data_IF_779725034186
#
_entry.id   IF_779725034186
#
_cell.length_a   1.000
_cell.length_b   1.000
_cell.length_c   1.000
_cell.angle_alpha   90.00
_cell.angle_beta   90.00
_cell.angle_gamma   90.00
#
_symmetry.space_group_name_H-M   'P 1'
#
loop_
_entity.id
_entity.type
_entity.pdbx_description
1 polymer ?
#
# COMPACT_ATOMS: atom_id res chain seq x y z
N UNK A 1 -6.88 -11.26 -8.74
CA UNK A 1 -6.51 -10.00 -7.27
C UNK A 1 -5.69 -10.50 -6.44
N UNK A 2 -6.13 -11.81 -5.98
CA UNK A 2 -5.56 -12.68 -4.74
C UNK A 2 -4.04 -13.06 -5.14
N UNK A 3 -3.61 -13.19 -6.40
CA UNK A 3 -2.57 -13.55 -6.81
C UNK A 3 -1.51 -13.01 -6.48
N UNK A 4 -2.09 -11.33 -7.00
CA UNK A 4 -0.74 -10.26 -6.85
C UNK A 4 0.30 -9.87 -5.73
N UNK A 5 -1.60 -9.91 -4.72
CA UNK A 5 -1.09 -9.62 -3.62
C UNK A 5 -0.36 -10.87 -2.56
N UNK A 6 -0.54 -11.93 -3.02
CA UNK A 6 0.38 -13.18 -2.69
C UNK A 6 1.69 -13.02 -2.99
N UNK A 7 1.78 -13.37 -4.38
CA UNK A 7 3.19 -12.79 -4.70
C UNK A 7 3.87 -11.63 -4.17
N UNK A 8 3.46 -10.28 -3.82
CA UNK A 8 4.23 -9.59 -3.56
C UNK A 8 4.60 -9.81 -2.22
N UNK A 9 3.01 -10.09 -1.45
CA UNK A 9 3.83 -10.76 -0.27
C UNK A 9 5.02 -12.23 0.36
N UNK A 10 5.31 -12.80 -0.32
CA UNK A 10 6.19 -13.79 -0.57
C UNK A 10 7.29 -12.83 -1.10
N UNK A 11 7.62 -12.12 -1.88
CA UNK A 11 9.08 -11.71 -2.16
C UNK A 11 9.11 -10.82 -0.99
N UNK A 12 8.56 -10.06 -0.45
CA UNK A 12 8.78 -9.30 0.89
C UNK A 12 9.57 -10.59 1.76
N UNK A 13 9.03 -11.37 1.82
CA UNK A 13 9.75 -12.05 3.26
C UNK A 13 11.21 -12.89 2.55
N UNK A 14 10.58 -13.35 1.45
CA UNK A 14 11.93 -13.61 0.50
C UNK A 14 12.87 -12.54 0.82
N UNK A 15 12.63 -11.47 0.22
CA UNK A 15 14.03 -10.09 0.78
C UNK A 15 14.36 -9.76 1.84
N UNK A 16 13.35 -10.77 2.91
CA UNK A 16 13.58 -10.04 4.36
C UNK A 16 14.70 -11.40 4.67
N UNK A 17 14.98 -13.03 4.20
CA UNK A 17 15.80 -14.00 4.58
C UNK A 17 17.25 -13.63 3.65
N UNK A 18 17.13 -12.97 1.66
CA UNK A 18 18.32 -12.56 1.27
C UNK A 18 19.16 -11.25 2.32
N UNK A 19 18.25 -10.31 2.81
CA UNK A 19 18.78 -9.30 3.75
C UNK A 19 20.06 -9.89 4.83
N UNK A 20 19.40 -10.97 5.20
CA UNK A 20 20.08 -11.57 6.48
C UNK A 20 21.23 -12.58 6.14
N UNK A 21 21.18 -12.94 4.94
CA UNK A 21 22.17 -13.73 4.54
C UNK A 21 23.67 -12.81 3.63
N UNK A 22 23.25 -11.94 3.93
CA UNK A 22 24.27 -10.16 3.46
C UNK A 22 24.36 -9.61 4.47
N UNK A 23 24.60 -10.49 5.60
CA UNK A 23 25.05 -9.93 6.94
C UNK A 23 26.01 -9.01 7.01
N UNK A 24 25.90 -7.76 7.26
CA UNK A 24 27.17 -7.04 7.41
C UNK A 24 26.86 -6.32 8.59
N UNK A 25 25.94 -5.81 9.92
CA UNK A 25 25.42 -5.55 10.74
C UNK A 25 24.38 -6.08 11.15
N UNK A 26 24.92 -6.28 12.64
CA UNK A 26 23.63 -7.36 13.26
C UNK A 26 22.07 -6.45 13.96
N UNK A 27 22.85 -5.32 13.52
CA UNK A 27 21.43 -4.24 14.24
C UNK A 27 20.05 -4.03 13.41
N UNK A 28 21.28 -3.33 12.57
CA UNK A 28 20.33 -2.79 11.42
C UNK A 28 20.08 -3.78 10.58
N UNK A 29 20.57 -4.78 10.21
CA UNK A 29 20.33 -6.12 9.24
C UNK A 29 18.88 -6.59 9.86
N UNK A 30 18.91 -7.31 11.10
CA UNK A 30 17.75 -7.39 11.62
C UNK A 30 16.59 -6.16 11.81
N UNK A 31 16.45 -5.26 11.75
CA UNK A 31 15.71 -3.77 11.71
C UNK A 31 14.79 -4.06 10.48
N UNK A 32 16.21 -4.29 9.43
CA UNK A 32 15.10 -3.90 8.35
C UNK A 32 14.70 -5.24 7.36
N UNK A 33 15.44 -6.64 8.14
CA UNK A 33 14.53 -7.73 7.30
C UNK A 33 13.18 -7.74 8.48
N UNK A 34 13.17 -7.27 9.61
CA UNK A 34 12.17 -7.43 10.68
C UNK A 34 11.09 -6.43 9.94
N UNK A 35 11.37 -5.79 9.33
CA UNK A 35 10.29 -4.63 8.49
C UNK A 35 9.99 -4.99 7.64
N UNK A 36 10.62 -5.90 6.78
CA UNK A 36 10.97 -6.77 5.63
C UNK A 36 9.65 -7.80 5.53
N UNK A 37 9.86 -8.70 6.98
CA UNK A 37 9.44 -9.62 7.42
C UNK A 37 7.60 -9.57 7.56
N UNK A 38 7.30 -7.82 8.66
CA UNK A 38 6.02 -7.82 9.14
C UNK A 38 5.81 -6.97 7.86
N UNK A 39 6.25 -6.54 7.14
CA UNK A 39 5.94 -6.26 5.68
C UNK A 39 5.06 -7.29 4.69
N UNK A 40 5.50 -8.18 4.62
CA UNK A 40 5.36 -9.02 4.09
C UNK A 40 4.20 -9.82 4.51
N UNK A 41 4.00 -10.21 6.13
CA UNK A 41 2.99 -10.97 6.43
C UNK A 41 1.39 -9.87 6.64
N UNK A 42 2.07 -8.19 6.82
CA UNK A 42 1.01 -7.85 6.68
C UNK A 42 -0.03 -7.37 5.34
N UNK A 43 1.03 -7.41 4.25
CA UNK A 43 0.44 -7.59 2.65
C UNK A 43 -0.44 -8.82 2.87
N UNK A 44 0.42 -10.66 3.03
CA UNK A 44 -0.76 -11.84 2.89
C UNK A 44 -1.86 -11.81 3.67
N UNK A 45 -1.90 -10.83 4.40
CA UNK A 45 -2.94 -11.16 5.35
C UNK A 45 -4.11 -9.81 5.26
N UNK A 46 -3.95 -8.93 4.35
CA UNK A 46 -5.03 -7.68 4.28
C UNK A 46 -5.84 -8.30 2.85
N UNK A 47 -7.00 -8.40 3.25
CA UNK A 47 -8.06 -8.66 2.08
C UNK A 47 -8.34 -7.79 1.01
N UNK A 48 -7.80 -6.18 1.91
CA UNK A 48 -8.16 -5.25 0.96
C UNK A 48 -7.32 -4.08 0.64
N UNK A 49 -7.36 -3.19 0.28
CA UNK A 49 -6.24 -2.12 0.20
C UNK A 49 -6.30 -1.58 1.20
N UNK A 50 -5.92 -1.61 2.56
CA UNK A 50 -6.02 -1.33 3.55
C UNK A 50 -4.56 -0.84 4.02
N UNK A 51 -4.75 -0.28 5.87
CA UNK A 51 -3.09 0.38 5.83
C UNK A 51 -2.12 -0.47 6.10
N UNK A 52 -2.66 -1.70 6.42
CA UNK A 52 -1.56 -2.60 6.54
C UNK A 52 -1.01 -3.04 4.58
N UNK A 53 -1.73 -2.89 4.03
CA UNK A 53 -1.18 -3.23 2.55
C UNK A 53 0.16 -1.70 2.42
N UNK A 54 -0.53 -0.19 2.77
CA UNK A 54 0.23 0.75 2.48
C UNK A 54 1.20 0.08 3.62
N UNK A 55 1.47 -0.36 4.51
CA UNK A 55 2.94 -0.69 5.61
C UNK A 55 3.84 -1.51 4.68
N UNK A 56 3.23 -2.58 4.10
CA UNK A 56 4.20 -3.48 3.52
C UNK A 56 4.36 -2.49 1.82
N UNK A 57 3.68 -2.02 1.73
CA UNK A 57 4.20 -0.44 0.83
C UNK A 57 5.70 0.37 1.33
N UNK A 58 5.35 0.62 2.42
CA UNK A 58 6.37 1.14 3.32
C UNK A 58 7.86 1.03 3.19
N UNK A 59 7.48 -0.78 3.68
CA UNK A 59 8.42 -1.48 4.10
C UNK A 59 9.84 -1.96 2.69
N UNK A 60 8.62 -2.10 1.47
CA UNK A 60 9.35 -2.57 0.28
C UNK A 60 10.32 -1.41 -0.20
N UNK A 61 9.77 -0.14 0.04
CA UNK A 61 10.60 1.59 0.11
C UNK A 61 11.82 1.24 0.59
N UNK A 62 11.46 0.83 2.07
CA UNK A 62 12.84 0.81 2.59
C UNK A 62 14.17 -0.09 2.14
N UNK A 63 13.75 -1.36 1.85
CA UNK A 63 14.24 -2.24 1.62
C UNK A 63 14.76 -2.02 0.07
N UNK A 64 14.17 -1.21 -0.74
CA UNK A 64 15.09 -0.83 -2.29
C UNK A 64 16.02 0.51 -1.54
N UNK A 65 15.59 1.00 -1.00
CA UNK A 65 16.25 2.75 -0.40
C UNK A 65 18.28 1.71 0.56
N UNK A 66 17.59 0.98 1.24
CA UNK A 66 18.94 0.48 1.80
C UNK A 66 19.59 -0.48 1.37
N UNK A 67 19.35 -1.25 -0.26
CA UNK A 67 20.25 -2.46 -0.88
C UNK A 67 21.39 -1.52 -1.23
N UNK A 68 21.33 -0.29 -1.89
CA UNK A 68 22.32 0.50 -2.10
C UNK A 68 23.08 1.30 -1.28
N UNK A 69 22.53 1.78 0.02
CA UNK A 69 23.35 2.05 0.77
C UNK A 69 24.30 0.91 1.37
N UNK A 70 23.83 -0.75 0.99
CA UNK A 70 24.53 -1.35 2.30
C UNK A 70 25.72 -2.13 1.09
N UNK A 71 25.48 -1.86 -0.01
CA UNK A 71 26.59 -2.27 -1.21
C UNK A 71 27.58 -1.19 -1.41
N UNK A 72 27.26 0.02 -0.76
CA UNK A 72 28.32 0.89 -1.20
C UNK A 72 28.67 0.61 0.11
N UNK A 73 28.71 0.46 1.13
CA UNK A 73 29.63 0.17 2.44
C UNK A 73 30.26 -1.33 2.21
N UNK A 74 29.73 -2.24 0.93
CA UNK A 74 30.25 -3.15 0.58
C UNK A 74 31.59 -2.93 0.07
N UNK A 75 31.29 -1.86 -0.73
CA UNK A 75 33.09 -1.15 -1.47
C UNK A 75 33.47 -0.68 -0.51
N UNK A 76 32.66 0.54 -0.17
CA UNK A 76 34.17 1.66 0.42
C UNK A 76 34.46 1.81 1.84
N UNK A 77 33.65 0.98 3.04
CA UNK A 77 33.99 0.69 4.53
C UNK A 77 33.99 -0.25 4.81
N UNK A 78 33.87 -1.46 4.20
CA UNK A 78 34.30 -2.94 4.79
C UNK A 78 35.53 -3.42 4.37
N UNK A 79 36.12 -2.79 3.28
CA UNK A 79 37.37 -3.58 2.65
C UNK A 79 38.56 -2.74 3.50
N UNK A 80 38.40 -1.82 3.68
CA UNK A 80 39.51 -1.12 4.92
C UNK A 80 39.67 -1.37 6.25
N UNK A 81 38.63 -1.90 6.52
CA UNK A 81 38.23 -2.40 7.86
C UNK A 81 38.82 -3.80 8.26
N UNK A 82 38.44 -4.80 6.81
CA UNK A 82 38.77 -6.20 7.01
C UNK A 82 39.93 -6.81 6.75
N UNK A 83 40.86 -5.71 5.36
CA UNK A 83 41.61 -5.96 4.81
C UNK A 83 41.25 -6.42 3.81
N UNK A 84 40.75 -7.03 3.70
CA UNK A 84 40.11 -7.89 2.19
C UNK A 84 39.30 -7.17 1.06
N UNK A 85 39.68 -7.42 -0.41
CA UNK A 85 39.80 -6.60 -1.48
C UNK A 85 38.41 -6.39 -1.72
N UNK A 86 38.27 -5.21 -2.09
CA UNK A 86 36.88 -4.57 -2.12
C UNK A 86 35.77 -4.98 -3.49
N UNK A 87 36.66 -5.43 -4.08
CA UNK A 87 35.87 -5.72 -5.42
C UNK A 87 35.43 -7.49 -5.01
N UNK A 88 36.05 -8.82 -4.25
CA UNK A 88 35.84 -9.67 -3.85
C UNK A 88 34.28 -9.59 -2.98
N UNK A 89 34.62 -8.81 -1.73
CA UNK A 89 33.70 -8.26 -0.75
C UNK A 89 32.19 -7.89 -1.74
N UNK A 90 32.57 -6.49 -2.62
CA UNK A 90 31.12 -6.61 -3.34
C UNK A 90 30.77 -7.57 -3.97
N UNK A 91 31.79 -8.37 -4.57
CA UNK A 91 30.74 -9.35 -5.58
C UNK A 91 30.21 -10.31 -4.65
N UNK A 92 30.87 -10.67 -3.52
CA UNK A 92 29.68 -11.79 -2.49
C UNK A 92 28.32 -10.61 -1.80
N UNK A 93 28.53 -9.58 -1.59
CA UNK A 93 27.46 -8.41 -1.35
C UNK A 93 26.61 -8.62 -2.60
N UNK A 94 26.98 -8.03 -3.77
CA UNK A 94 25.37 -8.33 -4.77
C UNK A 94 25.17 -9.39 -5.43
N UNK A 95 25.66 -10.76 -4.98
CA UNK A 95 24.89 -12.31 -4.62
C UNK A 95 23.73 -12.15 -4.33
N UNK A 96 23.79 -11.28 -3.20
CA UNK A 96 21.95 -11.51 -1.72
C UNK A 96 21.58 -10.34 -2.34
N UNK A 97 22.25 -8.74 -2.38
CA UNK A 97 21.63 -7.77 -2.46
C UNK A 97 20.96 -7.36 -3.68
N UNK A 98 21.23 -7.84 -5.20
CA UNK A 98 20.99 -7.66 -5.97
C UNK A 98 19.59 -8.16 -6.22
N UNK A 99 19.79 -9.56 -6.27
CA UNK A 99 18.30 -10.01 -5.72
C UNK A 99 17.15 -9.74 -4.96
N UNK A 100 17.49 -9.53 -4.00
CA UNK A 100 16.96 -8.91 -2.94
C UNK A 100 16.04 -7.67 -3.22
N UNK A 101 16.82 -6.51 -4.10
CA UNK A 101 16.74 -5.18 -4.55
C UNK A 101 15.37 -5.75 -5.75
N UNK A 102 15.62 -6.23 -6.61
CA UNK A 102 14.98 -6.90 -7.63
C UNK A 102 13.31 -7.22 -7.14
N UNK A 103 13.38 -8.41 -5.98
CA UNK A 103 11.95 -8.70 -5.48
C UNK A 103 11.13 -7.79 -4.71
N UNK A 104 12.53 -6.58 -4.36
CA UNK A 104 11.58 -5.35 -3.24
C UNK A 104 10.86 -4.25 -4.20
N UNK A 105 11.55 -4.20 -5.59
CA UNK A 105 10.69 -3.19 -6.78
C UNK A 105 10.10 -4.28 -7.40
N UNK A 106 10.04 -5.40 -7.73
CA UNK A 106 8.76 -6.30 -8.20
C UNK A 106 7.92 -6.09 -7.34
N UNK A 107 8.04 -6.34 -6.00
CA UNK A 107 6.84 -6.48 -4.70
C UNK A 107 5.89 -5.00 -5.14
N UNK A 108 6.94 -3.74 -4.54
CA UNK A 108 6.10 -2.79 -5.16
C UNK A 108 5.25 -2.37 -6.16
N UNK A 109 6.14 -2.59 -7.39
CA UNK A 109 5.36 -2.60 -8.68
C UNK A 109 4.10 -3.31 -8.83
N UNK A 110 4.24 -4.94 -8.31
CA UNK A 110 2.93 -5.28 -8.13
C UNK A 110 1.82 -4.88 -6.63
N UNK A 111 2.17 -4.25 -5.63
CA UNK A 111 1.30 -3.51 -4.84
C UNK A 111 0.79 -2.44 -5.46
N UNK A 112 1.56 -1.71 -6.20
CA UNK A 112 1.15 -0.52 -7.56
C UNK A 112 0.07 -0.98 -8.40
N UNK A 113 0.42 -1.79 -8.82
CA UNK A 113 -0.73 -2.54 -9.79
C UNK A 113 -2.03 -3.08 -9.04
N UNK A 114 -1.97 -3.72 -7.73
CA UNK A 114 -2.92 -4.04 -7.08
C UNK A 114 -3.65 -3.11 -6.84
N UNK A 115 -3.24 -1.91 -6.02
CA UNK A 115 -3.80 -0.43 -5.86
C UNK A 115 -4.53 -0.06 -6.63
N UNK A 116 -3.86 -0.13 -8.30
CA UNK A 116 -4.77 0.46 -9.66
C UNK A 116 -5.81 -0.16 -9.65
N UNK A 117 -5.79 -1.56 -9.94
CA UNK A 117 -6.58 -2.55 -10.06
C UNK A 117 -7.82 -2.34 -9.26
N UNK A 118 -7.54 -2.48 -7.53
CA UNK A 118 -8.79 -2.32 -6.98
C UNK A 118 -9.31 -0.62 -6.93
N UNK A 119 -8.73 0.26 -7.37
CA UNK A 119 -9.50 1.72 -7.95
C UNK A 119 -10.20 1.81 -9.02
N UNK A 120 -9.43 0.79 -10.20
CA UNK A 120 -10.42 0.33 -11.34
C UNK A 120 -11.66 -0.50 -11.16
N UNK A 121 -11.81 -1.64 -10.62
CA UNK A 121 -12.62 -2.43 -10.07
C UNK A 121 -13.81 -1.35 -9.23
N UNK A 122 -13.41 0.08 -8.53
CA UNK A 122 -14.37 0.86 -7.88
C UNK A 122 -15.13 2.04 -9.37
N UNK A 123 -14.34 1.06 -10.45
CA UNK A 123 -15.18 2.00 -11.90
C UNK A 123 -17.17 1.27 -10.98
N UNK A 124 -17.25 1.65 -10.67
CA UNK A 124 -19.00 2.10 -10.90
C UNK A 124 -18.98 3.02 -11.54
N UNK A 125 -19.54 2.71 -12.69
CA UNK A 125 -20.67 3.83 -13.65
C UNK A 125 -21.26 4.46 -12.47
N UNK A 126 -21.25 5.61 -12.29
CA UNK A 126 -22.39 6.05 -11.18
C UNK A 126 -22.98 7.11 -12.06
N UNK A 127 -24.06 6.20 -12.39
CA UNK A 127 -25.17 6.19 -13.79
C UNK A 127 -26.68 6.76 -12.97
N UNK A 128 -26.38 6.73 -11.80
CA UNK A 128 -27.70 7.34 -10.99
C UNK A 128 -26.85 8.98 -10.87
N UNK A 129 -28.06 9.78 -10.67
CA UNK A 129 -28.06 11.22 -10.53
C UNK A 129 -27.79 11.26 -9.08
N UNK A 130 -28.52 10.62 -8.24
CA UNK A 130 -28.78 10.79 -6.70
C UNK A 130 -27.55 10.65 -5.93
N UNK A 131 -27.08 9.45 -6.68
CA UNK A 131 -25.43 8.81 -6.08
C UNK A 131 -24.28 10.10 -6.58
N UNK A 132 -24.04 10.80 -7.66
CA UNK A 132 -23.22 11.83 -8.01
C UNK A 132 -23.41 12.69 -7.04
N UNK A 133 -24.98 13.10 -6.59
CA UNK A 133 -25.30 14.31 -5.85
C UNK A 133 -24.94 13.83 -4.54
N UNK A 134 -25.08 12.51 -3.61
CA UNK A 134 -24.35 12.10 -2.44
C UNK A 134 -22.62 12.09 -2.67
N UNK A 135 -22.07 11.89 -3.89
CA UNK A 135 -20.62 11.62 -3.18
C UNK A 135 -20.35 13.04 -3.41
N UNK A 136 -20.77 14.21 -4.02
CA UNK A 136 -20.42 15.47 -4.15
C UNK A 136 -20.55 16.14 -2.93
N UNK A 137 -22.00 15.91 -2.35
CA UNK A 137 -22.02 16.68 -1.09
C UNK A 137 -21.21 16.00 0.11
N UNK A 138 -20.24 14.93 0.01
CA UNK A 138 -19.76 14.22 1.06
C UNK A 138 -18.10 14.58 0.29
N UNK A 139 -18.29 15.01 -0.84
CA UNK A 139 -16.93 15.54 -0.98
C UNK A 139 -15.80 16.46 -0.22
N UNK A 140 -16.49 17.24 0.23
CA UNK A 140 -15.61 18.18 1.63
C UNK A 140 -16.44 17.96 2.35
N UNK A 141 -17.24 17.48 3.28
CA UNK A 141 -18.06 17.46 4.48
C UNK A 141 -18.10 16.34 4.73
N UNK A 142 -18.26 15.90 6.62
CA UNK A 142 -19.05 14.86 6.91
C UNK A 142 -20.42 15.53 7.85
N UNK A 143 -21.03 14.23 7.22
CA UNK A 143 -22.48 14.47 7.58
C UNK A 143 -23.47 13.63 7.98
N UNK A 144 -23.75 14.07 9.13
CA UNK A 144 -25.05 12.52 10.06
C UNK A 144 -26.00 12.16 9.25
N UNK A 145 -26.90 10.89 9.41
CA UNK A 145 -27.39 10.74 8.52
C UNK A 145 -28.80 11.64 8.21
N UNK A 146 -29.67 12.36 9.12
CA UNK A 146 -30.34 13.20 8.71
C UNK A 146 -29.92 14.66 8.32
N UNK A 147 -28.95 14.52 8.53
CA UNK A 147 -28.43 16.10 7.60
C UNK A 147 -27.93 15.44 6.13
N UNK A 148 -27.47 14.54 5.80
CA UNK A 148 -27.35 14.04 4.56
C UNK A 148 -28.74 13.77 3.53
N UNK A 149 -29.86 13.41 4.35
CA UNK A 149 -31.19 13.12 3.97
C UNK A 149 -32.01 14.55 3.84
N UNK A 150 -31.47 15.76 4.56
CA UNK A 150 -32.28 16.91 4.10
C UNK A 150 -31.57 17.27 2.64
N UNK A 151 -29.78 16.96 2.56
CA UNK A 151 -29.21 17.69 1.73
C UNK A 151 -29.86 16.88 0.37
N UNK A 152 -30.15 15.94 0.22
CA UNK A 152 -30.22 14.94 -1.00
C UNK A 152 -31.30 15.33 -1.53
N UNK A 153 -32.59 15.51 0.17
CA UNK A 153 -33.87 15.99 -0.20
C UNK A 153 -35.02 14.39 -0.60
N UNK A 154 -34.44 13.55 -0.02
CA UNK A 154 -34.45 12.24 0.50
C UNK A 154 -35.27 11.67 0.95
N UNK A 155 -36.53 10.72 1.23
CA UNK A 155 -36.49 10.06 2.59
C UNK A 155 -35.57 8.78 3.45
N UNK A 156 -36.04 8.44 4.53
CA UNK A 156 -34.92 7.46 5.82
C UNK A 156 -34.70 6.31 4.45
N UNK A 157 -35.83 5.62 4.33
CA UNK A 157 -35.51 4.52 3.40
C UNK A 157 -34.84 4.57 2.21
N UNK A 158 -35.24 5.69 1.40
CA UNK A 158 -34.14 5.56 -0.11
C UNK A 158 -32.97 6.29 0.29
N UNK A 159 -32.63 6.78 1.53
CA UNK A 159 -31.32 7.38 1.83
C UNK A 159 -30.47 5.91 2.35
N UNK A 160 -31.11 4.78 3.13
CA UNK A 160 -30.75 3.75 3.00
C UNK A 160 -30.41 3.11 2.25
N UNK A 161 -31.13 2.88 1.26
CA UNK A 161 -31.12 1.75 -0.43
C UNK A 161 -30.09 2.63 -0.69
N UNK A 162 -30.09 3.97 -0.86
CA UNK A 162 -28.62 4.67 -1.36
C UNK A 162 -27.24 4.21 -0.70
N UNK A 163 -27.34 4.11 0.39
CA UNK A 163 -26.18 3.85 0.74
C UNK A 163 -25.46 2.26 1.15
N UNK A 164 -26.70 2.00 0.70
CA UNK A 164 -26.70 0.51 0.55
C UNK A 164 -25.73 0.38 -1.14
N UNK A 165 -26.33 0.99 -2.01
CA UNK A 165 -25.81 0.84 -3.31
C UNK A 165 -24.65 1.60 -3.19
N UNK A 166 -24.33 2.36 -2.68
CA UNK A 166 -22.87 3.02 -2.91
C UNK A 166 -21.83 2.73 -1.64
N UNK A 167 -22.07 1.27 -1.25
CA UNK A 167 -21.78 0.29 -0.04
C UNK A 167 -20.19 0.36 -1.07
N UNK A 168 -19.32 1.11 0.07
CA UNK A 168 -17.84 0.98 -0.62
C UNK A 168 -17.29 2.48 -1.20
N UNK A 169 -18.01 3.23 -1.14
CA UNK A 169 -17.66 4.77 -1.67
C UNK A 169 -18.10 5.60 -0.34
N UNK A 170 -18.37 5.39 0.26
CA UNK A 170 -18.84 5.68 1.72
C UNK A 170 -19.02 4.75 3.04
N UNK A 171 -18.09 5.67 3.98
CA UNK A 171 -18.13 4.39 5.63
C UNK A 171 -18.27 5.84 6.47
N UNK A 172 -19.12 4.95 7.83
CA UNK A 172 -18.78 5.41 8.71
C UNK A 172 -17.92 5.81 9.49
N UNK A 173 -17.27 6.89 9.79
CA UNK A 173 -16.35 7.41 10.96
C UNK A 173 -17.53 6.75 11.96
N UNK A 174 -16.30 7.08 13.19
CA UNK A 174 -16.45 7.37 14.42
C UNK A 174 -17.45 7.91 15.37
N UNK A 175 -17.54 9.04 14.97
CA UNK A 175 -18.72 10.07 14.75
C UNK A 175 -19.98 9.35 14.67
N UNK A 176 -20.51 8.16 14.15
CA UNK A 176 -21.71 8.26 13.06
C UNK A 176 -21.44 9.31 12.41
N UNK A 177 -20.98 9.44 11.42
CA UNK A 177 -20.89 10.36 10.37
C UNK A 177 -20.58 9.46 9.21
N UNK A 178 -21.22 10.30 8.04
CA UNK A 178 -20.88 9.28 6.82
C UNK A 178 -19.81 10.48 5.84
N UNK A 179 -18.47 10.10 5.67
CA UNK A 179 -17.39 10.04 5.02
C UNK A 179 -17.27 9.25 3.56
N UNK A 180 -16.76 9.98 2.11
CA UNK A 180 -16.28 9.66 1.71
C UNK A 180 -14.91 8.26 1.86
N UNK A 181 -14.81 7.09 1.50
CA UNK A 181 -13.81 6.19 1.61
C UNK A 181 -12.58 7.20 0.57
N UNK A 182 -11.72 6.37 0.22
CA UNK A 182 -10.71 6.50 -0.39
C UNK A 182 -11.29 6.05 -2.05
N UNK A 183 -12.00 5.08 -2.24
CA UNK A 183 -12.40 5.05 -3.44
C UNK A 183 -13.70 6.23 -3.84
N UNK A 184 -14.48 6.13 -3.17
CA UNK A 184 -15.47 7.54 -2.55
C UNK A 184 -15.06 9.25 -3.18
N UNK A 185 -13.66 9.10 -2.70
CA UNK A 185 -13.08 10.56 -3.28
C UNK A 185 -12.07 10.51 -4.21
N UNK A 186 -11.77 9.70 -4.85
CA UNK A 186 -11.01 9.39 -6.46
C UNK A 186 -12.49 9.24 -6.88
N UNK A 187 -13.54 8.42 -6.78
CA UNK A 187 -15.08 8.94 -7.59
C UNK A 187 -15.40 10.60 -7.71
N UNK A 188 -15.21 10.84 -6.69
CA UNK A 188 -15.74 12.60 -6.28
C UNK A 188 -14.97 13.23 -7.26
N UNK A 189 -13.35 13.18 -7.17
CA UNK A 189 -12.13 13.69 -8.17
C UNK A 189 -12.56 14.01 -9.51
N UNK A 190 -12.84 12.46 -10.22
CA UNK A 190 -13.39 12.40 -11.47
C UNK A 190 -14.79 13.17 -11.97
N UNK A 191 -15.94 13.37 -10.67
CA UNK A 191 -17.09 13.73 -11.13
C UNK A 191 -16.88 15.41 -10.99
N UNK A 192 -15.87 16.22 -10.27
CA UNK A 192 -15.32 17.52 -10.64
C UNK A 192 -14.64 17.96 -11.93
N UNK A 193 -13.70 16.62 -12.81
CA UNK A 193 -13.15 16.98 -13.86
C UNK A 193 -13.87 16.66 -15.25
N UNK A 194 -15.38 16.45 -14.87
CA UNK A 194 -15.96 16.30 -15.81
C UNK A 194 -17.05 17.69 -15.35
#
# INVERSE_FOLDING_TARGET
>A
MADLRFEAGVFLLVSAVLNMLARMGIVVDVVVSAFLAIGGVCVLAAERWEPRTVFGAACTVIGIGYSPVKLAVFYYVLPGLLGVDAFTLFLLGSAFLVPMLILCVVSLLLLLRYRRSYYESFKVEISDPLERRLISILGGRRLGFRELAERLGVGEEELRSLLQRVGGLVELDYRKRYVLTDAGRAAYLRLKKE
#
